data_IF_391306540578
#
_entry.id   IF_391306540578
#
_cell.length_a   1.000
_cell.length_b   1.000
_cell.length_c   1.000
_cell.angle_alpha   90.00
_cell.angle_beta   90.00
_cell.angle_gamma   90.00
#
_symmetry.space_group_name_H-M   'P 1'
#
loop_
_entity.id
_entity.type
_entity.pdbx_description
1 polymer ?
#
# COMPACT_ATOMS: atom_id res chain seq x y z
N UNK A 1 -17.39 2.83 19.43
CA UNK A 1 -17.98 1.90 18.24
C UNK A 1 -17.40 0.76 17.60
N UNK A 2 -18.27 -0.85 17.76
CA UNK A 2 -17.78 -2.03 17.43
C UNK A 2 -17.48 -1.91 15.85
N UNK A 3 -16.26 -2.64 15.27
CA UNK A 3 -16.37 -2.99 13.83
C UNK A 3 -17.14 -3.35 13.50
N UNK A 4 -18.17 -4.41 13.46
CA UNK A 4 -19.32 -4.56 12.39
C UNK A 4 -20.68 -3.62 12.60
N UNK A 5 -20.50 -2.41 14.00
CA UNK A 5 -21.57 -1.57 13.54
C UNK A 5 -21.01 -0.68 12.39
N UNK A 6 -20.21 -0.09 12.32
CA UNK A 6 -18.76 0.23 11.54
C UNK A 6 -18.77 0.51 10.43
N UNK A 7 -18.99 -1.12 9.65
CA UNK A 7 -19.41 -1.46 8.53
C UNK A 7 -20.47 -1.16 8.23
N UNK A 8 -21.58 -1.41 8.88
CA UNK A 8 -22.97 -0.92 8.64
C UNK A 8 -23.62 0.58 8.46
N UNK A 9 -22.34 1.46 9.16
CA UNK A 9 -22.62 2.85 9.39
C UNK A 9 -22.15 3.59 8.16
N UNK A 10 -20.53 2.78 7.39
CA UNK A 10 -20.15 3.19 6.17
C UNK A 10 -20.59 2.69 4.98
N UNK A 11 -21.19 1.53 4.82
CA UNK A 11 -22.16 0.72 3.93
C UNK A 11 -22.67 2.38 2.95
N UNK A 12 -23.42 2.95 3.85
CA UNK A 12 -24.11 4.32 2.78
C UNK A 12 -23.16 4.96 2.10
N UNK A 13 -22.48 5.12 2.46
CA UNK A 13 -20.95 6.24 2.03
C UNK A 13 -20.65 5.31 0.60
N UNK A 14 -20.55 3.92 1.03
CA UNK A 14 -20.08 3.35 -0.61
C UNK A 14 -21.23 3.44 -1.27
N UNK A 15 -22.40 3.15 -1.06
CA UNK A 15 -23.76 3.12 -1.84
C UNK A 15 -23.93 4.05 -2.50
N UNK A 16 -23.95 5.66 -1.68
CA UNK A 16 -23.74 6.85 -2.48
C UNK A 16 -22.55 6.99 -3.90
N UNK A 17 -21.43 6.33 -3.33
CA UNK A 17 -20.38 6.38 -4.41
C UNK A 17 -20.81 5.97 -5.33
N UNK A 18 -21.40 4.24 -5.07
CA UNK A 18 -21.45 3.06 -6.09
C UNK A 18 -22.65 4.09 -7.08
N UNK A 19 -23.62 4.89 -6.68
CA UNK A 19 -25.15 5.14 -7.33
C UNK A 19 -24.95 6.59 -7.83
N UNK A 20 -23.46 7.34 -7.85
CA UNK A 20 -23.09 8.58 -8.09
C UNK A 20 -22.68 8.43 -9.39
N UNK A 21 -22.92 9.99 -10.13
CA UNK A 21 -22.21 9.81 -11.57
C UNK A 21 -20.80 9.82 -11.77
N UNK A 22 -20.21 9.84 -10.79
CA UNK A 22 -18.60 9.41 -11.11
C UNK A 22 -18.20 7.95 -11.50
N UNK A 23 -17.33 8.01 -12.27
CA UNK A 23 -17.63 6.65 -12.96
C UNK A 23 -16.08 5.77 -12.64
N UNK A 24 -14.67 6.20 -11.78
CA UNK A 24 -13.76 5.72 -11.00
C UNK A 24 -13.02 4.74 -12.63
N UNK A 25 -13.07 3.42 -11.98
CA UNK A 25 -11.80 2.72 -13.09
C UNK A 25 -12.59 1.99 -13.34
N UNK A 26 -12.52 1.71 -14.64
CA UNK A 26 -13.10 0.42 -15.74
C UNK A 26 -11.64 -0.59 -15.13
N UNK A 27 -11.44 -1.92 -14.71
CA UNK A 27 -10.22 -2.93 -14.88
C UNK A 27 -10.64 -3.95 -15.35
N UNK A 28 -9.74 -4.59 -16.52
CA UNK A 28 -9.59 -5.79 -17.02
C UNK A 28 -9.79 -6.84 -16.01
N UNK A 29 -10.72 -7.81 -16.17
CA UNK A 29 -10.98 -8.90 -15.68
C UNK A 29 -12.26 -8.82 -14.15
N UNK A 30 -12.44 -7.29 -13.60
CA UNK A 30 -13.58 -7.00 -13.27
C UNK A 30 -15.07 -6.68 -14.20
N UNK A 31 -15.85 -7.55 -12.90
CA UNK A 31 -17.68 -7.27 -13.79
C UNK A 31 -17.81 -5.82 -12.98
N UNK A 32 -17.58 -5.07 -12.21
CA UNK A 32 -17.74 -3.84 -11.80
C UNK A 32 -16.48 -2.97 -11.55
N UNK A 33 -17.32 -1.63 -11.78
CA UNK A 33 -16.28 -0.16 -11.71
C UNK A 33 -15.94 -0.22 -10.71
N UNK A 34 -14.62 -0.13 -10.67
CA UNK A 34 -14.06 0.28 -9.21
C UNK A 34 -14.35 1.80 -8.37
N UNK A 35 -14.65 2.03 -7.79
CA UNK A 35 -15.26 3.55 -7.30
C UNK A 35 -14.46 3.71 -6.03
N UNK A 36 -14.40 3.20 -5.17
CA UNK A 36 -14.19 3.28 -3.73
C UNK A 36 -13.82 1.64 -3.01
N UNK A 37 -12.91 1.85 -2.39
CA UNK A 37 -12.01 1.02 -1.65
C UNK A 37 -12.02 1.10 -0.28
N UNK A 38 -12.40 0.37 0.77
CA UNK A 38 -12.85 0.97 2.45
C UNK A 38 -12.20 -0.88 2.97
N UNK A 39 -11.30 -0.04 4.35
CA UNK A 39 -10.78 -1.40 4.72
C UNK A 39 -10.87 -0.28 6.94
N UNK A 40 -11.92 -0.92 7.15
CA UNK A 40 -12.44 0.51 8.35
C UNK A 40 -12.64 2.06 7.96
N UNK A 41 -11.70 2.37 8.63
CA UNK A 41 -11.58 3.91 8.34
C UNK A 41 -11.03 4.62 7.40
N UNK A 42 -9.43 3.36 6.67
CA UNK A 42 -9.31 3.75 5.66
C UNK A 42 -10.12 3.52 4.07
N UNK A 43 -9.91 4.82 3.62
CA UNK A 43 -11.17 5.29 2.34
C UNK A 43 -10.39 5.56 1.37
N UNK A 44 -10.27 5.04 0.22
CA UNK A 44 -9.52 5.34 -1.04
C UNK A 44 -10.58 5.30 -2.00
N UNK A 45 -10.77 6.26 -2.68
CA UNK A 45 -11.72 6.61 -4.15
C UNK A 45 -10.95 6.94 -5.40
N UNK A 46 -11.36 6.18 -6.09
CA UNK A 46 -10.84 6.16 -7.43
C UNK A 46 -11.63 7.09 -8.55
N UNK A 47 -11.21 7.91 -9.38
CA UNK A 47 -11.38 9.02 -10.18
C UNK A 47 -11.16 9.09 -11.11
N UNK A 48 -11.66 8.71 -12.26
CA UNK A 48 -11.18 8.84 -13.77
C UNK A 48 -11.09 10.27 -14.16
N UNK A 49 -10.46 10.86 -15.10
CA UNK A 49 -9.53 12.01 -15.87
C UNK A 49 -10.87 13.16 -15.53
N UNK A 50 -12.19 12.17 -16.14
CA UNK A 50 -13.08 13.06 -16.51
C UNK A 50 -14.62 12.99 -15.16
N UNK A 51 -13.94 12.84 -13.93
CA UNK A 51 -14.66 12.70 -13.13
C UNK A 51 -14.70 14.12 -12.06
N UNK A 52 -15.41 14.46 -11.30
CA UNK A 52 -14.92 15.65 -10.80
C UNK A 52 -15.11 16.02 -9.62
N UNK A 53 -13.88 15.97 -8.82
CA UNK A 53 -13.92 16.55 -7.46
C UNK A 53 -14.44 17.00 -6.66
N UNK A 54 -15.46 18.38 -7.31
CA UNK A 54 -16.47 18.62 -6.55
C UNK A 54 -17.86 18.24 -6.20
N UNK A 55 -17.82 16.97 -7.11
CA UNK A 55 -19.21 16.18 -6.74
C UNK A 55 -18.45 14.87 -5.85
N UNK A 56 -17.60 14.66 -5.95
CA UNK A 56 -17.04 13.68 -4.83
C UNK A 56 -16.98 14.38 -3.25
N UNK A 57 -16.21 15.61 -3.39
CA UNK A 57 -16.70 15.96 -1.82
C UNK A 57 -17.70 17.01 -1.45
N UNK A 58 -18.96 16.82 -2.42
CA UNK A 58 -20.52 17.15 -2.43
C UNK A 58 -21.01 15.74 -1.97
N UNK A 59 -20.66 14.66 -2.09
CA UNK A 59 -20.68 13.26 -1.55
C UNK A 59 -20.43 12.72 -0.03
N UNK A 60 -19.33 13.30 -0.16
CA UNK A 60 -18.48 12.89 1.13
C UNK A 60 -19.23 13.73 2.61
N UNK A 61 -19.38 15.13 1.83
CA UNK A 61 -20.08 16.08 3.22
C UNK A 61 -21.28 16.10 3.40
N UNK A 62 -21.71 15.46 2.20
CA UNK A 62 -23.44 14.78 2.37
C UNK A 62 -23.76 13.74 3.40
N UNK A 63 -22.87 12.67 3.33
CA UNK A 63 -22.80 11.54 4.22
C UNK A 63 -22.01 11.77 5.81
N UNK A 64 -21.37 12.60 5.47
CA UNK A 64 -20.65 13.48 6.73
C UNK A 64 -21.38 13.95 7.73
N UNK A 65 -22.42 14.76 7.10
CA UNK A 65 -23.84 15.72 8.06
C UNK A 65 -24.22 14.61 7.97
N UNK A 66 -24.90 13.86 7.35
CA UNK A 66 -26.06 12.83 8.04
C UNK A 66 -25.65 11.43 9.47
N UNK A 67 -24.06 11.02 9.09
CA UNK A 67 -23.38 10.22 9.97
C UNK A 67 -22.78 10.80 11.48
N UNK A 68 -22.91 11.98 11.19
CA UNK A 68 -21.79 13.18 12.17
C UNK A 68 -20.26 12.76 12.10
N UNK A 69 -19.81 11.98 10.86
CA UNK A 69 -18.08 11.53 10.77
C UNK A 69 -17.53 12.80 10.31
N UNK A 70 -16.51 12.50 10.29
CA UNK A 70 -15.72 13.74 9.60
C UNK A 70 -14.37 12.79 9.01
N UNK A 71 -13.99 13.40 7.55
CA UNK A 71 -12.56 13.13 6.82
C UNK A 71 -11.49 13.67 7.58
N UNK A 72 -10.42 13.36 7.60
CA UNK A 72 -9.27 13.73 8.02
C UNK A 72 -8.30 14.34 6.93
N UNK A 73 -8.97 15.55 6.81
CA UNK A 73 -8.06 16.35 5.20
C UNK A 73 -6.72 16.78 5.48
N UNK A 74 -6.26 16.37 6.51
CA UNK A 74 -4.77 16.67 6.45
C UNK A 74 -4.29 15.06 6.12
N UNK A 75 -5.14 13.96 6.28
CA UNK A 75 -4.36 12.92 6.23
C UNK A 75 -4.75 12.43 4.72
N UNK A 76 -5.58 13.28 3.86
CA UNK A 76 -6.03 12.83 2.39
C UNK A 76 -4.72 13.01 1.44
N UNK A 77 -4.58 12.38 0.79
CA UNK A 77 -3.63 12.19 -0.04
C UNK A 77 -4.03 11.87 -1.78
N UNK A 78 -3.78 12.65 -2.47
CA UNK A 78 -4.15 12.23 -4.18
C UNK A 78 -2.72 12.26 -4.96
N UNK A 79 -2.85 10.85 -5.55
CA UNK A 79 -1.82 10.49 -6.53
C UNK A 79 -2.66 10.26 -7.57
N UNK A 80 -1.92 11.03 -8.26
CA UNK A 80 -2.06 10.87 -9.79
C UNK A 80 -1.61 10.15 -10.49
N UNK A 81 -2.48 9.25 -11.62
CA UNK A 81 -2.09 8.21 -11.89
C UNK A 81 -2.02 8.63 -13.49
N UNK A 82 -1.78 7.85 -14.66
CA UNK A 82 -1.62 8.53 -15.89
C UNK A 82 -0.37 8.73 -16.99
N UNK A 83 0.03 9.04 -18.19
CA UNK A 83 0.96 9.88 -18.25
C UNK A 83 1.91 10.70 -17.49
N UNK A 84 3.07 10.78 -17.41
CA UNK A 84 4.03 11.52 -17.14
C UNK A 84 3.30 13.22 -17.34
N UNK A 85 3.08 13.09 -18.40
CA UNK A 85 2.69 14.68 -18.90
C UNK A 85 1.15 15.32 -17.81
N UNK A 86 0.80 14.37 -17.83
CA UNK A 86 -0.76 14.35 -17.22
C UNK A 86 -0.42 14.68 -15.36
N UNK A 87 0.66 13.89 -15.09
CA UNK A 87 0.71 13.69 -13.65
C UNK A 87 1.13 15.02 -13.31
N UNK A 88 2.23 16.04 -14.26
CA UNK A 88 2.65 17.04 -13.90
C UNK A 88 1.87 18.14 -14.29
N UNK A 89 0.67 17.67 -14.89
CA UNK A 89 -0.64 18.96 -14.97
C UNK A 89 -1.40 18.96 -13.71
N UNK A 90 -1.33 17.83 -12.96
CA UNK A 90 -2.30 17.86 -11.74
C UNK A 90 -1.32 18.54 -10.71
N UNK A 91 0.02 17.67 -10.82
CA UNK A 91 0.88 18.37 -10.09
C UNK A 91 0.62 20.29 -9.99
N UNK A 92 1.30 20.77 -11.22
CA UNK A 92 1.45 22.29 -11.12
C UNK A 92 -0.08 22.52 -11.31
N UNK A 93 -1.48 22.24 -11.76
CA UNK A 93 -2.59 22.98 -11.55
C UNK A 93 -3.44 22.61 -10.71
N UNK A 94 -3.20 21.89 -9.93
CA UNK A 94 -3.94 21.23 -8.94
C UNK A 94 -5.46 20.71 -9.50
N UNK A 95 -5.38 20.57 -10.75
CA UNK A 95 -6.70 20.68 -11.31
C UNK A 95 -6.93 18.60 -12.21
N UNK A 96 -8.21 17.92 -11.51
CA UNK A 96 -7.92 16.50 -12.66
C UNK A 96 -7.94 16.62 -14.05
N UNK A 97 -8.71 17.89 -14.29
CA UNK A 97 -8.56 18.04 -15.88
C UNK A 97 -8.27 19.60 -16.16
N UNK A 98 -8.39 20.04 -17.13
CA UNK A 98 -8.33 21.38 -17.48
C UNK A 98 -9.48 22.73 -17.42
N UNK A 99 -10.38 21.98 -17.31
CA UNK A 99 -11.83 22.78 -17.01
C UNK A 99 -12.23 22.38 -15.50
N UNK A 100 -11.58 22.09 -14.69
CA UNK A 100 -12.07 21.62 -13.34
C UNK A 100 -11.67 22.43 -12.41
N UNK A 101 -12.35 22.73 -10.92
CA UNK A 101 -11.68 23.19 -9.96
C UNK A 101 -10.29 22.94 -9.57
N UNK A 102 -9.79 23.65 -9.21
CA UNK A 102 -8.21 23.06 -8.33
C UNK A 102 -8.79 22.36 -7.24
N UNK A 103 -8.15 20.96 -6.90
CA UNK A 103 -7.78 20.48 -5.38
C UNK A 103 -7.73 21.53 -4.61
N UNK A 104 -8.75 21.43 -2.89
CA UNK A 104 -7.95 22.34 -1.76
C UNK A 104 -6.66 22.30 -1.27
N UNK A 105 -6.42 23.10 -1.14
CA UNK A 105 -4.53 23.28 -0.65
C UNK A 105 -4.38 22.59 0.36
N UNK A 106 -5.59 22.17 0.93
CA UNK A 106 -4.70 21.35 2.44
C UNK A 106 -4.75 19.70 2.07
N UNK A 107 -4.78 19.69 0.84
CA UNK A 107 -4.89 18.29 0.49
C UNK A 107 -3.60 17.93 -0.85
N UNK A 108 -2.76 17.06 0.41
CA UNK A 108 -1.25 16.68 -0.40
C UNK A 108 -1.28 15.98 -1.52
N UNK A 109 -0.71 16.26 -2.84
CA UNK A 109 -0.56 15.68 -4.33
C UNK A 109 0.48 15.51 -4.49
N UNK A 110 0.72 13.94 -4.34
CA UNK A 110 2.03 12.69 -4.37
C UNK A 110 2.86 13.15 -5.69
N UNK A 111 4.34 13.23 -5.72
CA UNK A 111 4.77 13.82 -6.79
C UNK A 111 5.16 12.05 -7.28
N UNK A 112 5.42 12.65 -8.37
CA UNK A 112 6.20 11.15 -8.70
C UNK A 112 8.15 11.25 -7.77
N UNK A 113 8.33 10.17 -7.32
CA UNK A 113 9.38 10.06 -6.59
C UNK A 113 9.14 9.90 -5.61
N UNK A 114 7.51 9.98 -4.71
CA UNK A 114 6.86 10.59 -3.66
C UNK A 114 6.27 9.12 -3.31
N UNK A 115 6.60 8.16 -2.32
CA UNK A 115 5.33 7.43 -2.11
C UNK A 115 4.36 7.48 -0.46
N UNK A 116 3.36 7.01 -1.40
CA UNK A 116 1.74 7.30 0.15
C UNK A 116 1.55 6.07 0.71
N UNK A 117 1.54 5.86 1.51
CA UNK A 117 1.55 4.67 2.65
C UNK A 117 -0.50 4.60 2.50
N UNK A 118 -0.78 3.31 1.86
CA UNK A 118 -1.75 2.81 1.63
C UNK A 118 -2.52 1.19 2.26
N UNK A 119 -2.91 0.94 3.28
CA UNK A 119 -2.86 0.03 4.18
C UNK A 119 -1.74 -0.72 4.39
N UNK A 120 -0.89 0.22 4.23
CA UNK A 120 0.53 -0.92 5.04
C UNK A 120 1.75 -1.14 3.88
N UNK A 121 0.87 -0.94 2.56
CA UNK A 121 1.79 -0.79 1.11
C UNK A 121 2.16 0.64 0.51
N UNK A 122 3.24 0.52 0.21
CA UNK A 122 3.53 1.79 -0.63
C UNK A 122 2.94 2.07 -1.91
N UNK A 123 2.14 3.05 -2.29
CA UNK A 123 1.95 3.35 -3.33
C UNK A 123 2.89 4.59 -4.20
N UNK A 124 2.97 4.50 -5.40
CA UNK A 124 3.11 6.09 -5.97
C UNK A 124 4.24 5.45 -7.41
N UNK A 125 4.28 6.57 -8.07
CA UNK A 125 4.66 6.82 -9.31
C UNK A 125 6.97 7.32 -9.83
N UNK A 126 7.36 6.07 -9.96
CA UNK A 126 8.39 5.79 -10.14
C UNK A 126 9.24 5.69 -8.59
N UNK A 127 9.02 5.51 -7.58
CA UNK A 127 9.08 5.00 -6.16
C UNK A 127 10.41 3.97 -6.89
N UNK A 128 11.56 4.24 -5.68
CA UNK A 128 12.48 3.37 -5.25
C UNK A 128 11.48 2.18 -4.23
N UNK A 129 11.04 0.83 -5.28
CA UNK A 129 10.49 -0.03 -4.47
C UNK A 129 11.54 -0.78 -3.77
N UNK A 130 12.99 -1.18 -4.13
CA UNK A 130 13.64 -1.36 -2.66
C UNK A 130 14.30 -0.54 -1.82
N UNK A 131 14.18 0.81 -1.73
CA UNK A 131 14.46 1.70 -1.00
C UNK A 131 13.13 0.90 0.42
N UNK A 132 11.81 0.93 -0.25
CA UNK A 132 10.69 0.72 0.59
C UNK A 132 10.58 -0.62 1.88
N UNK A 133 11.44 -1.51 1.20
CA UNK A 133 11.93 -2.87 2.21
C UNK A 133 13.36 -2.88 2.93
N UNK A 134 14.11 -1.56 2.89
CA UNK A 134 15.42 -1.50 4.04
C UNK A 134 14.63 -1.46 5.19
N UNK A 135 13.62 -0.22 5.73
CA UNK A 135 12.94 -0.66 7.09
C UNK A 135 12.35 -2.18 7.35
N UNK A 136 11.78 -2.80 6.55
CA UNK A 136 11.79 -4.24 6.83
C UNK A 136 12.59 -5.27 6.95
N UNK A 137 14.01 -5.58 6.30
CA UNK A 137 15.04 -6.21 6.21
C UNK A 137 15.99 -5.45 7.58
N UNK A 138 15.86 -4.68 7.90
CA UNK A 138 16.15 -4.22 8.95
C UNK A 138 15.89 -4.79 10.50
N UNK A 139 14.51 -4.33 10.64
CA UNK A 139 13.83 -4.87 11.33
C UNK A 139 14.25 -6.62 11.60
N UNK A 140 13.89 -7.53 10.78
CA UNK A 140 14.49 -9.04 10.49
C UNK A 140 15.59 -9.07 10.72
N UNK A 141 16.69 -8.47 10.18
CA UNK A 141 18.12 -8.57 10.55
C UNK A 141 18.28 -8.51 12.10
N UNK A 142 17.78 -7.64 13.06
CA UNK A 142 17.45 -6.66 14.25
C UNK A 142 16.90 -8.38 15.48
N UNK A 143 16.03 -8.99 14.70
CA UNK A 143 15.05 -9.96 15.00
C UNK A 143 16.20 -11.28 15.66
N UNK A 144 16.69 -11.40 14.10
CA UNK A 144 17.50 -12.48 13.92
C UNK A 144 18.83 -12.62 14.73
N UNK A 145 19.48 -11.51 14.51
CA UNK A 145 20.40 -11.71 15.47
C UNK A 145 20.74 -11.55 17.11
N UNK A 146 18.87 -10.94 17.24
CA UNK A 146 18.77 -10.87 18.93
C UNK A 146 18.59 -12.31 19.44
N UNK A 147 17.90 -13.22 18.34
CA UNK A 147 17.48 -14.93 18.83
C UNK A 147 19.01 -15.90 18.60
N UNK A 148 19.53 -14.97 17.67
CA UNK A 148 21.34 -15.95 17.19
C UNK A 148 22.06 -16.01 18.44
N UNK A 149 21.95 -15.03 19.59
CA UNK A 149 22.78 -14.78 20.89
C UNK A 149 22.14 -16.32 21.51
N UNK A 150 20.76 -16.79 21.41
CA UNK A 150 20.48 -17.69 22.31
C UNK A 150 21.03 -19.04 21.38
N UNK A 151 21.32 -19.00 20.78
CA UNK A 151 22.28 -20.69 20.18
C UNK A 151 21.11 -21.57 19.89
N UNK A 152 20.27 -20.87 18.99
CA UNK A 152 19.28 -21.91 18.67
C UNK A 152 19.72 -23.22 17.90
N UNK A 153 18.79 -24.31 17.87
CA UNK A 153 19.11 -25.43 17.26
C UNK A 153 18.74 -25.43 15.74
N UNK A 154 18.92 -26.18 15.02
CA UNK A 154 18.84 -25.93 13.66
C UNK A 154 17.26 -26.01 13.32
N UNK A 155 16.82 -26.74 14.11
CA UNK A 155 14.97 -26.94 13.99
C UNK A 155 14.36 -25.24 14.47
N UNK A 156 14.91 -24.77 15.64
CA UNK A 156 14.87 -23.71 16.81
C UNK A 156 15.24 -22.42 15.09
N UNK A 157 16.26 -22.23 14.46
CA UNK A 157 16.62 -21.52 13.31
C UNK A 157 15.16 -21.77 12.23
N UNK A 158 15.14 -22.74 11.83
CA UNK A 158 13.96 -22.89 10.94
C UNK A 158 12.83 -22.25 11.64
N UNK A 159 12.06 -22.21 12.34
CA UNK A 159 11.12 -22.06 12.75
C UNK A 159 10.84 -20.16 13.00
N UNK A 160 11.89 -19.75 13.54
CA UNK A 160 12.57 -18.22 13.30
C UNK A 160 12.74 -18.03 12.51
N UNK A 161 13.19 -18.71 10.97
CA UNK A 161 13.25 -18.31 9.75
C UNK A 161 11.71 -18.22 9.46
N UNK A 162 10.73 -18.68 10.02
CA UNK A 162 9.37 -18.98 9.27
C UNK A 162 8.78 -17.38 9.83
N UNK A 163 9.27 -17.27 10.99
CA UNK A 163 8.30 -16.14 11.71
C UNK A 163 8.68 -14.95 11.71
N UNK A 164 10.07 -15.02 11.74
CA UNK A 164 10.71 -13.23 11.30
C UNK A 164 10.53 -13.32 9.63
N UNK A 165 11.49 -13.89 8.64
CA UNK A 165 11.75 -14.18 7.59
C UNK A 165 10.15 -13.91 6.82
N UNK A 166 9.41 -15.03 6.84
CA UNK A 166 8.45 -15.14 6.19
C UNK A 166 7.38 -14.58 6.64
N UNK A 167 6.96 -14.36 7.85
CA UNK A 167 5.68 -13.62 8.73
C UNK A 167 5.87 -12.11 7.98
N UNK A 168 7.30 -11.61 8.40
CA UNK A 168 7.13 -9.99 8.19
C UNK A 168 7.27 -9.46 6.74
N UNK A 169 7.67 -10.86 5.18
CA UNK A 169 7.51 -10.48 4.29
C UNK A 169 6.27 -10.73 3.57
N UNK A 170 5.57 -11.62 4.11
CA UNK A 170 4.09 -12.27 2.86
C UNK A 170 3.56 -11.04 2.74
N UNK A 171 3.06 -10.39 3.34
CA UNK A 171 2.12 -9.36 2.81
C UNK A 171 2.81 -8.34 2.05
N UNK A 172 3.77 -7.86 2.48
CA UNK A 172 4.18 -6.52 1.03
C UNK A 172 4.51 -7.48 0.14
N UNK A 173 4.98 -8.49 -0.09
CA UNK A 173 5.51 -9.26 -1.47
C UNK A 173 4.28 -9.57 -1.77
N UNK A 174 2.89 -9.67 -1.45
CA UNK A 174 2.29 -9.74 -2.08
C UNK A 174 1.30 -8.39 -2.34
N UNK A 175 1.39 -7.41 -1.71
CA UNK A 175 0.92 -6.17 -1.94
C UNK A 175 1.36 -5.43 -2.77
N UNK A 176 2.80 -5.50 -3.19
CA UNK A 176 3.76 -4.58 -4.17
C UNK A 176 4.50 -5.22 -5.17
N UNK A 177 4.51 -6.79 -4.50
CA UNK A 177 5.76 -7.52 -5.34
C UNK A 177 6.96 -6.85 -4.00
N UNK A 178 7.73 -8.09 -4.70
CA UNK A 178 9.33 -7.86 -4.26
C UNK A 178 10.09 -7.68 -5.24
N UNK A 179 11.35 -6.79 -5.19
CA UNK A 179 12.02 -6.61 -6.21
C UNK A 179 13.45 -7.71 -5.82
N UNK A 180 14.14 -8.29 -7.56
CA UNK A 180 15.07 -9.62 -7.21
C UNK A 180 15.95 -9.11 -6.54
N UNK A 181 16.81 -7.73 -6.00
CA UNK A 181 17.65 -7.54 -5.43
C UNK A 181 17.47 -7.90 -3.51
N UNK A 182 15.98 -7.31 -3.21
CA UNK A 182 15.73 -7.18 -2.10
C UNK A 182 15.21 -9.16 -1.31
N UNK A 183 14.73 -9.85 -2.66
CA UNK A 183 14.45 -11.35 -2.58
C UNK A 183 16.40 -11.99 -2.89
N UNK A 184 17.01 -11.78 -3.32
CA UNK A 184 18.23 -12.23 -2.87
C UNK A 184 18.95 -11.57 -2.13
N UNK A 185 19.13 -10.79 -1.08
CA UNK A 185 19.45 -10.02 0.40
C UNK A 185 18.89 -11.14 1.53
N UNK A 186 17.29 -11.49 0.83
CA UNK A 186 16.81 -11.99 2.20
C UNK A 186 16.86 -13.57 1.94
N UNK A 187 17.20 -13.72 0.68
CA UNK A 187 17.91 -15.21 0.55
C UNK A 187 19.01 -15.50 1.34
N UNK A 188 19.82 -14.71 1.19
CA UNK A 188 21.56 -14.59 1.53
C UNK A 188 21.24 -14.48 3.12
N UNK A 189 20.29 -13.56 3.76
CA UNK A 189 20.31 -13.89 5.02
C UNK A 189 19.80 -14.53 6.03
N UNK A 190 18.82 -15.24 5.07
CA UNK A 190 18.20 -16.56 5.33
C UNK A 190 19.40 -17.77 5.63
N UNK A 191 20.16 -17.96 4.76
CA UNK A 191 20.46 -18.67 4.77
C UNK A 191 22.06 -18.85 5.63
N UNK A 192 22.47 -17.20 6.03
CA UNK A 192 23.33 -17.43 6.65
C UNK A 192 22.84 -17.45 7.73
N UNK A 193 21.87 -17.07 8.55
CA UNK A 193 21.33 -17.35 9.71
C UNK A 193 20.74 -18.99 10.08
N UNK A 194 20.62 -19.55 8.85
CA UNK A 194 20.11 -21.06 9.15
C UNK A 194 21.73 -21.83 9.59
N UNK A 195 22.55 -21.37 8.21
CA UNK A 195 24.06 -22.10 8.65
C UNK A 195 24.87 -21.51 9.93
N UNK A 196 24.55 -20.65 10.56
CA UNK A 196 25.70 -19.99 11.38
C UNK A 196 26.77 -19.61 11.11
N UNK A 197 26.83 -18.89 10.16
CA UNK A 197 27.91 -18.30 9.04
C UNK A 197 28.97 -19.64 9.38
N UNK A 198 28.71 -20.79 9.05
CA UNK A 198 30.21 -21.36 9.15
C UNK A 198 29.53 -21.67 7.53
N UNK A 199 30.68 -20.94 6.48
CA UNK A 199 30.60 -20.76 4.99
C UNK A 199 30.32 -21.99 4.53
N UNK A 200 29.94 -21.64 2.95
CA UNK A 200 29.00 -22.03 1.72
C UNK A 200 28.67 -23.48 2.14
N UNK A 201 27.72 -23.78 2.19
CA UNK A 201 27.15 -24.79 2.02
C UNK A 201 27.65 -25.63 1.01
N UNK A 202 28.15 -26.82 0.95
CA UNK A 202 28.39 -27.66 0.31
C UNK A 202 27.06 -28.29 -0.53
N UNK A 203 26.34 -28.22 -0.34
CA UNK A 203 24.93 -28.46 -1.01
C UNK A 203 24.73 -27.26 -2.00
N UNK A 204 24.63 -27.56 -3.39
CA UNK A 204 24.34 -26.54 -4.29
C UNK A 204 22.06 -26.81 -4.36
N UNK A 205 21.26 -25.19 -3.83
CA UNK A 205 20.07 -25.50 -3.72
C UNK A 205 19.65 -26.12 -5.11
N UNK A 206 19.91 -26.03 -6.48
CA UNK A 206 19.33 -26.38 -7.80
C UNK A 206 19.43 -27.99 -7.42
N UNK A 207 19.91 -28.75 -6.77
CA UNK A 207 20.67 -30.39 -6.33
C UNK A 207 19.37 -30.96 -5.63
N UNK A 208 18.70 -30.10 -4.95
CA UNK A 208 17.74 -30.87 -3.87
C UNK A 208 15.92 -30.72 -4.27
N UNK A 209 16.20 -30.82 -5.83
CA UNK A 209 15.01 -30.66 -6.58
C UNK A 209 14.57 -32.50 -6.09
#
# INVERSE_FOLDING_TARGET
MSCLLFNVAIEPLAALLRQSELRGYDVPDMAERVIVSMFADDTTVYLRKEDDFVTLQSLLDLWCHASGAKFNVNKTEVIPIGSPVHRKEVEETRCLAPSQQPLPPSIRIAKDGSAVRILGAWMGNGIDQAAIWSPVIDDIKESLERWDRLHPTMEGRSILIQWFVCGKTQYLTNAQGMPKSVEDELSLLTRQFAWDNAGRSTINAPTLQ
#
